data_IF_351104402683
#
_entry.id   IF_351104402683
#
_cell.length_a   1.000
_cell.length_b   1.000
_cell.length_c   1.000
_cell.angle_alpha   90.00
_cell.angle_beta   90.00
_cell.angle_gamma   90.00
#
_symmetry.space_group_name_H-M   'P 1'
#
loop_
_entity.id
_entity.type
_entity.pdbx_description
1 polymer ?
#
# COMPACT_ATOMS: atom_id res chain seq x y z
N UNK A 1 18.57 -12.95 1.51
CA UNK A 1 17.02 -14.04 1.89
C UNK A 1 16.79 -13.32 3.11
N UNK A 2 15.67 -12.90 2.94
CA UNK A 2 14.71 -12.06 4.12
C UNK A 2 14.30 -13.13 4.31
N UNK A 3 14.64 -13.40 5.96
CA UNK A 3 13.91 -14.86 6.75
C UNK A 3 13.18 -14.34 7.71
N UNK A 4 11.93 -14.56 6.79
CA UNK A 4 10.69 -14.54 7.58
C UNK A 4 10.97 -14.88 9.08
N UNK A 5 11.25 -14.36 10.14
CA UNK A 5 11.50 -14.56 11.30
C UNK A 5 10.15 -15.49 12.35
N UNK A 6 10.10 -16.66 12.23
CA UNK A 6 9.13 -17.67 12.83
C UNK A 6 8.48 -17.06 14.00
N UNK A 7 9.25 -15.72 14.91
CA UNK A 7 8.93 -15.44 15.83
C UNK A 7 8.35 -14.19 15.56
N UNK A 8 7.56 -13.52 14.59
CA UNK A 8 6.95 -12.37 13.78
C UNK A 8 5.31 -12.96 15.00
N UNK A 9 5.27 -11.80 15.73
CA UNK A 9 3.57 -11.40 16.86
C UNK A 9 3.22 -10.41 16.36
N UNK A 10 3.57 -8.99 15.56
CA UNK A 10 3.24 -7.78 15.06
C UNK A 10 3.85 -7.19 14.02
N UNK A 11 3.08 -6.32 13.38
CA UNK A 11 3.80 -6.30 11.75
C UNK A 11 3.06 -4.45 12.03
N UNK A 12 4.47 -3.60 11.62
CA UNK A 12 4.46 -1.94 11.71
C UNK A 12 3.84 -2.05 10.56
N UNK A 13 2.78 -1.17 10.28
CA UNK A 13 1.75 -1.05 9.34
C UNK A 13 2.44 0.50 8.89
N UNK A 14 2.61 0.74 7.46
CA UNK A 14 4.02 1.72 6.86
C UNK A 14 2.74 2.34 5.57
N UNK A 15 2.55 3.96 5.26
CA UNK A 15 2.30 4.38 4.11
C UNK A 15 3.55 4.65 3.04
N UNK A 16 3.70 3.96 1.76
CA UNK A 16 5.26 4.24 1.46
C UNK A 16 5.16 4.92 0.48
N UNK A 17 5.93 5.73 -0.23
CA UNK A 17 5.80 7.04 -0.85
C UNK A 17 6.82 6.83 -2.26
N UNK A 18 6.42 6.77 -2.99
CA UNK A 18 7.34 7.13 -4.32
C UNK A 18 7.66 8.18 -5.43
N UNK A 19 8.27 8.69 -5.93
CA UNK A 19 8.32 9.74 -7.04
C UNK A 19 8.18 9.16 -8.27
N UNK A 20 6.91 9.14 -9.42
CA UNK A 20 7.11 8.91 -10.54
C UNK A 20 7.35 10.31 -11.21
N UNK A 21 8.21 9.53 -12.66
CA UNK A 21 8.46 10.46 -13.40
C UNK A 21 7.79 11.42 -13.86
N UNK A 22 6.46 10.85 -13.82
CA UNK A 22 5.09 11.83 -14.45
C UNK A 22 4.29 13.17 -13.64
N UNK A 23 5.13 13.11 -12.44
CA UNK A 23 4.65 14.08 -11.21
C UNK A 23 3.52 13.49 -10.29
N UNK A 24 2.90 12.43 -10.59
CA UNK A 24 1.88 12.00 -9.84
C UNK A 24 2.86 10.85 -8.83
N UNK A 25 2.07 11.07 -7.61
CA UNK A 25 2.90 10.38 -6.37
C UNK A 25 2.13 8.78 -6.43
N UNK A 26 3.17 7.84 -6.28
CA UNK A 26 2.58 6.45 -6.13
C UNK A 26 2.96 6.50 -4.98
N UNK A 27 2.02 5.44 -4.13
CA UNK A 27 2.03 4.91 -2.93
C UNK A 27 1.45 3.58 -2.85
N UNK A 28 1.84 2.58 -1.58
CA UNK A 28 1.60 1.53 -0.99
C UNK A 28 1.72 1.51 -0.10
N UNK A 29 1.01 0.42 0.87
CA UNK A 29 0.89 0.01 2.19
C UNK A 29 2.22 -1.39 2.55
N UNK A 30 3.00 -1.16 3.60
CA UNK A 30 4.30 -2.22 3.65
C UNK A 30 3.99 -2.48 4.98
N UNK A 31 3.38 -3.78 5.50
CA UNK A 31 3.59 -4.94 6.76
C UNK A 31 5.45 -5.37 6.81
N UNK A 32 5.56 -4.88 7.59
CA UNK A 32 6.95 -5.02 7.88
C UNK A 32 6.82 -5.48 9.89
N UNK A 33 7.74 -7.01 9.80
CA UNK A 33 7.61 -7.38 10.90
C UNK A 33 8.05 -6.79 12.39
N UNK A 34 8.01 -5.96 13.09
CA UNK A 34 8.21 -5.73 14.40
C UNK A 34 9.80 -5.72 14.64
N UNK A 35 9.74 -6.87 14.83
CA UNK A 35 11.08 -7.96 14.97
C UNK A 35 12.56 -7.44 14.12
N UNK A 36 12.20 -7.87 12.76
CA UNK A 36 12.83 -7.32 11.66
C UNK A 36 13.80 -5.79 12.11
N UNK A 37 15.17 -6.22 11.93
CA UNK A 37 15.80 -4.76 12.23
C UNK A 37 15.96 -3.85 11.09
N UNK A 38 15.38 -4.38 10.11
CA UNK A 38 15.39 -3.66 8.55
C UNK A 38 13.73 -3.74 8.34
N UNK A 39 13.35 -2.68 8.31
CA UNK A 39 12.33 -1.38 8.04
C UNK A 39 12.32 -1.59 6.65
N UNK A 40 12.93 -2.10 5.85
CA UNK A 40 12.24 -1.27 4.17
C UNK A 40 12.38 -2.66 3.29
N UNK A 41 11.80 -3.94 3.75
CA UNK A 41 11.44 -5.00 3.37
C UNK A 41 10.45 -5.67 4.48
N UNK A 42 9.48 -6.02 3.65
CA UNK A 42 8.01 -6.53 4.16
C UNK A 42 7.13 -7.05 3.16
N UNK A 43 5.90 -7.27 3.71
CA UNK A 43 4.50 -7.56 3.13
C UNK A 43 4.23 -6.24 1.88
N UNK A 44 4.24 -5.97 0.67
CA UNK A 44 3.53 -4.97 -0.35
C UNK A 44 2.58 -4.90 -0.44
N UNK A 45 1.53 -4.09 -0.86
CA UNK A 45 0.74 -3.95 -1.37
C UNK A 45 -0.07 -2.75 -2.18
N UNK A 46 -0.05 -2.72 -3.29
CA UNK A 46 -0.41 -1.43 -4.00
C UNK A 46 -1.16 -1.95 -5.01
N UNK A 47 -1.93 -0.53 -5.43
CA UNK A 47 -2.61 -0.50 -6.91
C UNK A 47 -1.90 0.16 -8.17
N UNK A 48 -1.82 -0.79 -8.92
CA UNK A 48 -1.03 -0.23 -10.24
C UNK A 48 -1.65 0.21 -11.73
N UNK A 49 -1.06 0.32 -12.60
CA UNK A 49 -1.81 1.05 -14.01
C UNK A 49 -2.25 2.42 -13.58
N UNK A 50 -3.31 3.00 -14.53
CA UNK A 50 -3.67 4.58 -14.68
C UNK A 50 -5.10 4.44 -14.85
N UNK A 51 -5.37 4.98 -13.47
CA UNK A 51 -7.06 5.26 -13.34
C UNK A 51 -8.07 5.33 -14.64
N UNK A 52 -7.87 6.04 -15.31
CA UNK A 52 -8.55 6.02 -16.72
C UNK A 52 -8.66 4.59 -17.38
N UNK A 53 -8.04 4.03 -17.46
CA UNK A 53 -7.58 2.64 -18.10
C UNK A 53 -8.30 1.58 -16.82
N UNK A 54 -8.13 1.59 -15.78
CA UNK A 54 -8.03 0.64 -14.87
C UNK A 54 -7.16 0.81 -13.94
N UNK A 55 -6.99 0.08 -13.32
CA UNK A 55 -5.74 -0.01 -11.53
C UNK A 55 -6.27 -1.42 -11.87
N UNK A 56 -5.08 -2.10 -11.57
CA UNK A 56 -5.35 -3.72 -10.39
C UNK A 56 -4.54 -4.01 -9.02
N UNK A 57 -4.86 -4.66 -8.12
CA UNK A 57 -4.24 -4.75 -7.07
C UNK A 57 -3.45 -5.92 -6.85
N UNK A 58 -2.00 -5.37 -6.65
CA UNK A 58 -1.40 -6.76 -6.75
C UNK A 58 -0.50 -6.38 -5.12
N UNK A 59 -0.13 -8.05 -4.80
CA UNK A 59 0.82 -7.85 -3.05
C UNK A 59 1.89 -8.63 -3.68
N UNK A 60 2.66 -8.66 -2.65
CA UNK A 60 4.16 -9.06 -2.63
C UNK A 60 4.48 -9.69 -1.27
N UNK A 61 4.24 -11.06 -0.88
CA UNK A 61 4.51 -11.49 0.27
C UNK A 61 6.25 -10.74 0.99
N UNK A 62 6.97 -10.69 0.02
CA UNK A 62 8.48 -9.79 0.27
C UNK A 62 8.82 -9.26 -0.37
N UNK A 63 8.85 -7.81 -0.16
CA UNK A 63 9.56 -6.76 -1.12
C UNK A 63 10.10 -5.81 -0.66
N UNK A 64 11.69 -5.73 -1.22
CA UNK A 64 12.43 -4.30 -0.84
C UNK A 64 12.38 -3.41 -1.04
N UNK A 65 11.21 -2.40 -0.64
CA UNK A 65 10.69 -1.53 -1.45
C UNK A 65 11.74 -0.28 -1.21
N UNK A 66 12.42 -0.03 -0.08
CA UNK A 66 13.47 0.71 0.31
C UNK A 66 14.51 0.86 -0.96
N UNK A 67 14.58 0.00 -1.84
CA UNK A 67 15.60 -0.22 -2.72
C UNK A 67 14.92 0.09 -4.21
N UNK A 68 13.79 0.20 -4.43
CA UNK A 68 13.32 0.90 -5.70
C UNK A 68 13.51 2.58 -5.60
N UNK A 69 14.12 2.53 -7.05
CA UNK A 69 14.87 4.16 -7.39
C UNK A 69 13.74 5.37 -6.90
N UNK A 70 12.93 5.10 -6.96
CA UNK A 70 11.79 6.28 -7.49
C UNK A 70 11.02 6.08 -5.27
N UNK A 71 11.56 5.35 -4.96
CA UNK A 71 11.32 5.34 -2.82
C UNK A 71 11.64 6.65 -2.41
N UNK A 72 10.80 7.74 -2.00
CA UNK A 72 10.90 8.41 -1.00
C UNK A 72 10.77 8.70 0.57
N UNK A 73 10.23 7.62 1.14
CA UNK A 73 9.67 7.58 2.42
C UNK A 73 9.00 6.41 2.89
N UNK A 74 9.01 6.41 4.19
CA UNK A 74 7.72 5.30 4.35
C UNK A 74 7.10 6.13 5.84
N UNK A 75 5.92 6.38 6.05
CA UNK A 75 5.22 6.80 7.16
C UNK A 75 4.73 5.76 7.93
N UNK A 76 4.75 5.32 9.63
CA UNK A 76 4.63 4.55 10.14
C UNK A 76 3.20 4.96 10.58
N UNK A 77 2.14 3.80 10.60
CA UNK A 77 0.58 4.19 10.80
C UNK A 77 0.69 3.48 12.53
N UNK A 78 0.63 2.43 12.46
CA UNK A 78 0.13 1.18 13.03
C UNK A 78 1.02 0.23 13.67
N UNK A 79 0.58 -0.75 14.81
CA UNK A 79 0.93 -2.36 14.57
C UNK A 79 -0.04 -3.20 14.20
N UNK A 80 -0.08 -3.79 13.32
CA UNK A 80 -1.48 -4.80 13.79
C UNK A 80 -0.43 -6.23 14.36
N UNK A 81 -1.45 -7.04 15.02
CA UNK A 81 -1.47 -8.17 15.34
C UNK A 81 -1.11 -8.92 14.16
N UNK A 82 -0.31 -10.18 14.52
CA UNK A 82 -0.40 -11.07 13.26
C UNK A 82 -1.48 -11.91 13.29
N UNK A 83 -2.24 -12.23 13.86
CA UNK A 83 -3.38 -12.99 13.74
C UNK A 83 -4.56 -12.12 13.09
N UNK A 84 -4.39 -11.19 13.14
CA UNK A 84 -5.43 -9.97 12.26
C UNK A 84 -5.03 -9.78 10.18
N UNK A 85 -3.44 -10.23 10.37
CA UNK A 85 -2.84 -10.38 8.47
C UNK A 85 -3.64 -10.96 7.69
N UNK A 86 -4.80 -12.22 8.06
CA UNK A 86 -5.04 -12.68 7.05
C UNK A 86 -6.39 -12.03 6.78
N UNK A 87 -7.31 -10.75 7.46
CA UNK A 87 -8.37 -10.30 7.99
C UNK A 87 -7.80 -8.79 6.91
N UNK A 88 -6.36 -8.05 7.14
CA UNK A 88 -5.64 -7.28 6.92
C UNK A 88 -5.54 -7.46 4.99
N UNK A 89 -5.19 -8.85 4.83
CA UNK A 89 -5.10 -8.97 3.36
C UNK A 89 -6.58 -9.09 2.87
N UNK A 90 -7.53 -9.35 3.16
CA UNK A 90 -8.51 -9.55 2.76
C UNK A 90 -9.71 -8.23 2.58
N UNK A 91 -9.21 -7.37 3.58
CA UNK A 91 -9.44 -6.06 3.25
C UNK A 91 -8.86 -5.09 1.93
N UNK A 92 -7.38 -5.43 2.05
CA UNK A 92 -6.86 -5.02 1.05
C UNK A 92 -7.47 -5.46 -0.79
N UNK A 93 -7.71 -6.29 -0.86
CA UNK A 93 -8.14 -7.54 -1.90
C UNK A 93 -9.37 -7.29 -2.04
N UNK A 94 -10.42 -6.91 -1.25
CA UNK A 94 -11.41 -6.30 -1.48
C UNK A 94 -12.16 -5.01 -1.81
N UNK A 95 -11.01 -4.31 -1.53
CA UNK A 95 -11.08 -2.70 -1.77
C UNK A 95 -11.22 -2.72 -3.46
N UNK A 96 -12.03 -1.84 -3.98
CA UNK A 96 -11.71 -2.48 -5.59
C UNK A 96 -10.65 -1.43 -5.65
N UNK A 97 -10.05 -1.46 -6.94
CA UNK A 97 -9.30 -0.42 -7.62
C UNK A 97 -9.47 0.69 -7.93
N UNK A 98 -9.01 1.44 -7.97
CA UNK A 98 -9.53 2.92 -8.52
C UNK A 98 -10.22 3.26 -9.80
N UNK A 99 -10.97 3.17 -10.36
CA UNK A 99 -11.20 3.42 -11.81
C UNK A 99 -12.36 4.41 -12.58
N UNK A 100 -11.70 5.67 -12.68
CA UNK A 100 -12.54 7.01 -13.73
C UNK A 100 -12.07 7.04 -15.05
N UNK A 101 -13.09 7.10 -16.26
CA UNK A 101 -12.18 7.43 -17.54
C UNK A 101 -11.97 9.18 -17.38
N UNK A 102 -12.76 9.60 -16.46
CA UNK A 102 -12.51 10.93 -16.63
C UNK A 102 -11.47 11.50 -16.16
N UNK A 103 -10.14 10.88 -15.59
CA UNK A 103 -9.02 11.18 -15.36
C UNK A 103 -8.25 11.10 -16.76
N UNK A 104 -9.07 10.49 -18.25
CA UNK A 104 -8.17 10.54 -19.38
C UNK A 104 -8.54 11.67 -20.03
N UNK A 105 -9.43 12.87 -19.71
CA UNK A 105 -10.03 13.93 -20.59
C UNK A 105 -10.54 14.73 -19.77
N UNK A 106 -10.21 15.37 -18.49
CA UNK A 106 -10.98 16.22 -17.77
C UNK A 106 -9.66 16.49 -16.68
N UNK A 107 -9.03 17.59 -16.70
CA UNK A 107 -7.77 17.91 -16.00
C UNK A 107 -8.22 18.42 -14.85
N UNK A 108 -9.23 18.66 -14.05
CA UNK A 108 -9.79 19.11 -12.97
C UNK A 108 -11.11 18.62 -12.67
N UNK A 109 -11.42 16.69 -12.67
CA UNK A 109 -12.96 16.45 -12.43
C UNK A 109 -13.07 17.00 -11.64
N UNK A 110 -14.53 17.15 -10.59
CA UNK A 110 -15.23 17.26 -9.79
C UNK A 110 -16.82 16.25 -9.60
N UNK A 111 -16.79 15.54 -8.85
CA UNK A 111 -15.80 15.13 -7.47
C UNK A 111 -14.24 14.54 -7.91
N UNK A 112 -13.18 14.78 -7.39
CA UNK A 112 -12.17 14.22 -7.93
C UNK A 112 -12.07 13.29 -8.05
N UNK A 113 -10.76 12.77 -9.19
CA UNK A 113 -11.26 11.52 -9.28
C UNK A 113 -10.52 9.94 -8.29
N UNK A 114 -11.06 8.86 -8.21
CA UNK A 114 -10.39 8.21 -6.49
C UNK A 114 -8.93 7.90 -7.55
N UNK A 115 -7.93 7.72 -6.96
CA UNK A 115 -6.45 7.13 -6.83
C UNK A 115 -5.30 6.63 -6.19
N UNK A 116 -4.69 6.42 -6.07
CA UNK A 116 -3.64 5.34 -5.37
C UNK A 116 -3.99 5.55 -4.08
N UNK A 117 -3.91 6.75 -3.55
CA UNK A 117 -3.77 7.32 -2.15
C UNK A 117 -4.99 7.38 -1.52
N UNK A 118 -6.26 7.69 -2.62
CA UNK A 118 -7.82 6.91 -1.81
C UNK A 118 -7.92 5.23 -1.51
N UNK A 119 -7.29 4.77 -2.84
CA UNK A 119 -7.24 3.03 -2.19
C UNK A 119 -6.42 3.07 -1.02
N UNK A 120 -5.20 3.80 -0.33
CA UNK A 120 -4.81 3.46 0.58
C UNK A 120 -5.63 4.06 1.75
N UNK A 121 -5.93 4.88 1.78
CA UNK A 121 -7.17 5.52 2.35
C UNK A 121 -8.03 4.76 3.37
N UNK A 122 -8.76 4.23 2.27
CA UNK A 122 -10.00 3.35 2.74
C UNK A 122 -9.46 1.71 3.11
N UNK A 123 -8.11 1.65 2.72
CA UNK A 123 -8.19 -0.18 2.77
C UNK A 123 -7.45 0.48 4.56
N UNK A 124 -6.69 1.35 5.08
CA UNK A 124 -6.03 1.79 5.93
C UNK A 124 -7.50 2.22 7.39
N UNK A 125 -8.67 3.30 6.72
CA UNK A 125 -9.47 3.51 7.26
C UNK A 125 -10.30 2.19 7.91
N UNK A 126 -10.09 0.68 7.25
CA UNK A 126 -11.23 -0.50 7.28
C UNK A 126 -9.97 -1.14 8.11
N UNK A 127 -9.04 -0.87 8.20
CA UNK A 127 -7.81 -1.57 9.06
C UNK A 127 -7.37 -1.19 10.36
N UNK A 128 -7.76 -0.37 10.37
CA UNK A 128 -8.17 0.61 11.99
C UNK A 128 -8.99 -0.74 12.95
N UNK A 129 -10.36 -1.02 12.38
CA UNK A 129 -10.85 -1.32 13.32
C UNK A 129 -9.93 -2.92 13.71
N UNK A 130 -9.05 -2.90 13.20
CA UNK A 130 -8.40 -4.91 13.34
C UNK A 130 -7.46 -4.26 14.84
N UNK A 131 -7.18 -3.21 15.24
CA UNK A 131 -5.71 -2.64 16.10
C UNK A 131 -6.64 -2.10 17.63
#
# INVERSE_FOLDING_TARGET
MATMSAGTTTYNVYRVFFSQSSGTEYEAIALVPQENKDQGAGRFYHVIGTVGLGMDYESKPAHRFDKIPEYKGAAFLFRLPRAQLARFEEIARSCPPPHDPRALTKAKPDPPVRDCSSWIDEVLAAARDLV
#
